data_IF_634370325806
#
_entry.id   IF_634370325806
#
_cell.length_a   1.000
_cell.length_b   1.000
_cell.length_c   1.000
_cell.angle_alpha   90.00
_cell.angle_beta   90.00
_cell.angle_gamma   90.00
#
_symmetry.space_group_name_H-M   'P 1'
#
loop_
_entity.id
_entity.type
_entity.pdbx_description
1 polymer ?
#
# COMPACT_ATOMS: atom_id res chain seq x y z
N UNK A 1 9.78 11.26 -2.44
CA UNK A 1 9.47 11.46 -1.43
C UNK A 1 8.50 12.06 -0.51
N UNK A 2 7.13 12.49 -0.83
CA UNK A 2 6.07 12.74 -0.24
C UNK A 2 5.53 11.11 0.17
N UNK A 3 5.56 10.38 -0.94
CA UNK A 3 4.75 9.40 -0.45
C UNK A 3 5.78 8.32 0.92
N UNK A 4 6.97 8.62 0.69
CA UNK A 4 7.69 7.91 1.40
C UNK A 4 7.78 8.53 2.77
N UNK A 5 7.35 9.86 2.83
CA UNK A 5 7.34 10.43 4.69
C UNK A 5 5.73 9.89 4.89
N UNK A 6 5.05 9.82 4.21
CA UNK A 6 3.67 9.68 4.47
C UNK A 6 3.79 8.03 5.06
N UNK A 7 4.36 7.32 4.07
CA UNK A 7 4.59 5.50 3.96
C UNK A 7 5.06 5.29 5.40
N UNK A 8 6.51 6.05 5.87
CA UNK A 8 7.10 5.74 7.06
C UNK A 8 5.94 6.19 8.35
N UNK A 9 5.62 7.16 8.22
CA UNK A 9 4.57 7.80 9.29
C UNK A 9 3.46 6.61 9.64
N UNK A 10 2.49 6.30 8.73
CA UNK A 10 1.44 5.18 8.60
C UNK A 10 2.54 3.77 8.80
N UNK A 11 3.61 3.19 8.77
CA UNK A 11 4.13 2.41 8.76
C UNK A 11 4.58 2.11 10.41
N UNK A 12 4.94 3.23 10.99
CA UNK A 12 5.15 3.66 12.83
C UNK A 12 3.44 3.69 13.61
N UNK A 13 2.62 2.95 12.91
CA UNK A 13 1.48 2.82 13.54
C UNK A 13 0.96 3.73 14.46
N UNK A 14 0.68 5.75 14.16
CA UNK A 14 0.52 5.85 14.79
C UNK A 14 -1.35 6.13 14.31
N UNK A 15 -2.22 7.12 15.34
CA UNK A 15 -3.61 6.77 15.41
C UNK A 15 -3.92 7.54 13.88
N UNK A 16 -4.32 7.24 13.06
CA UNK A 16 -4.57 7.37 11.65
C UNK A 16 -5.37 8.62 11.67
N UNK A 17 -6.50 8.48 12.68
CA UNK A 17 -7.38 9.93 12.61
C UNK A 17 -6.40 10.78 12.92
N UNK A 18 -5.75 11.29 13.58
CA UNK A 18 -4.47 12.16 14.40
C UNK A 18 -3.45 12.51 13.20
N UNK A 19 -3.14 11.48 12.68
CA UNK A 19 -1.82 11.58 11.22
C UNK A 19 -2.58 12.52 9.76
N UNK A 20 -4.21 11.89 9.52
CA UNK A 20 -4.66 12.79 8.83
C UNK A 20 -4.78 14.05 9.30
N UNK A 21 -5.17 14.17 10.88
CA UNK A 21 -5.05 16.07 11.00
C UNK A 21 -3.64 16.77 10.59
N UNK A 22 -2.96 15.69 10.77
CA UNK A 22 -1.24 15.91 10.75
C UNK A 22 -1.19 17.05 9.52
N UNK A 23 -1.42 15.79 8.73
CA UNK A 23 -1.10 16.02 7.43
C UNK A 23 -2.20 17.73 6.91
N UNK A 24 -3.15 17.87 7.34
CA UNK A 24 -4.10 18.73 6.90
C UNK A 24 -2.94 19.78 7.24
N UNK A 25 -2.54 19.81 8.79
CA UNK A 25 -2.02 21.15 9.33
C UNK A 25 -0.77 21.59 8.61
N UNK A 26 -0.08 20.31 8.69
CA UNK A 26 1.11 20.62 7.50
C UNK A 26 0.94 21.58 6.10
N UNK A 27 0.03 20.55 5.35
CA UNK A 27 -0.41 22.00 4.08
C UNK A 27 -0.97 23.10 4.54
N UNK A 28 -1.30 23.73 5.62
CA UNK A 28 -2.15 24.31 5.80
C UNK A 28 -0.70 25.70 6.00
N UNK A 29 -0.25 25.14 6.88
CA UNK A 29 1.24 25.83 7.43
C UNK A 29 2.17 26.02 6.43
N UNK A 30 2.24 24.90 5.20
CA UNK A 30 3.54 25.50 4.63
C UNK A 30 4.87 24.18 4.36
N UNK A 31 4.25 23.24 5.07
CA UNK A 31 4.87 22.49 5.03
C UNK A 31 4.76 21.17 4.24
N UNK A 32 3.75 20.93 3.64
CA UNK A 32 3.38 20.24 2.53
C UNK A 32 2.91 20.90 1.55
N UNK A 33 3.53 20.76 0.31
CA UNK A 33 3.25 21.18 -1.05
C UNK A 33 1.99 20.91 -1.52
N UNK A 34 0.96 21.64 -1.65
CA UNK A 34 -0.37 21.08 -2.39
C UNK A 34 -0.49 20.00 -4.16
N UNK A 35 0.29 19.70 -4.37
CA UNK A 35 1.02 19.28 -5.15
C UNK A 35 1.08 17.24 -5.01
N UNK A 36 1.81 17.66 -3.59
CA UNK A 36 2.07 16.58 -2.88
C UNK A 36 0.99 16.01 -1.37
N UNK A 37 0.01 16.50 -1.47
CA UNK A 37 -0.50 15.70 -0.41
C UNK A 37 -1.29 14.76 -1.10
N UNK A 38 -2.07 14.66 -2.00
CA UNK A 38 -2.03 12.97 -2.31
C UNK A 38 -0.91 11.97 -2.81
N UNK A 39 -0.15 12.20 -3.06
CA UNK A 39 1.13 11.35 -2.79
C UNK A 39 1.42 10.71 -1.01
N UNK A 40 1.69 12.03 -0.56
CA UNK A 40 1.70 11.93 1.17
C UNK A 40 0.59 11.06 1.71
N UNK A 41 -0.38 11.24 1.40
CA UNK A 41 -1.55 10.84 2.06
C UNK A 41 -2.22 9.32 1.38
N UNK A 42 -1.87 9.09 0.38
CA UNK A 42 -1.42 7.38 -0.05
C UNK A 42 -0.40 6.68 0.37
N UNK A 43 1.07 6.96 0.69
CA UNK A 43 1.73 6.54 1.48
C UNK A 43 1.48 6.55 3.00
N UNK A 44 0.64 7.32 3.57
CA UNK A 44 0.33 7.09 5.05
C UNK A 44 -0.26 6.20 5.56
N UNK A 45 -1.84 5.90 4.43
CA UNK A 45 -2.86 5.26 4.42
C UNK A 45 -2.40 3.31 4.12
N UNK A 46 -1.17 3.39 2.97
CA UNK A 46 -0.99 2.36 2.68
C UNK A 46 -0.13 1.63 4.06
N UNK A 47 0.62 2.86 4.57
CA UNK A 47 1.68 1.86 5.43
C UNK A 47 1.10 1.88 7.00
N UNK A 48 -0.22 2.09 6.77
CA UNK A 48 -1.17 2.03 8.35
C UNK A 48 -1.75 1.02 8.17
N UNK A 49 -2.25 0.46 6.39
CA UNK A 49 -2.46 -0.80 6.24
C UNK A 49 -1.69 -1.93 6.08
N UNK A 50 -0.71 -1.57 5.72
CA UNK A 50 0.30 -3.13 6.09
C UNK A 50 0.72 -3.00 7.09
N UNK A 51 1.20 -2.30 8.48
CA UNK A 51 1.47 -2.10 9.70
C UNK A 51 0.71 -3.25 10.32
N UNK A 52 -1.12 -2.55 10.03
CA UNK A 52 -1.70 -3.23 11.02
C UNK A 52 -2.55 -4.78 10.20
N UNK A 53 -2.35 -4.78 9.37
CA UNK A 53 -2.43 -6.32 8.86
C UNK A 53 -1.50 -7.56 8.93
N UNK A 54 -0.01 -6.78 8.16
CA UNK A 54 0.91 -7.37 8.86
C UNK A 54 1.37 -8.13 10.20
N UNK A 55 0.88 -6.86 11.42
CA UNK A 55 0.62 -7.75 12.42
C UNK A 55 -0.77 -9.16 13.04
N UNK A 56 -1.24 -8.63 12.38
CA UNK A 56 -2.92 -9.48 12.31
C UNK A 56 -2.54 -10.74 11.92
N UNK A 57 -2.00 -10.88 10.69
CA UNK A 57 -2.04 -12.22 10.19
C UNK A 57 -0.33 -13.07 10.38
N UNK A 58 0.80 -12.25 10.99
CA UNK A 58 1.92 -12.51 11.05
C UNK A 58 2.81 -13.16 9.84
N UNK A 59 2.25 -12.73 8.51
CA UNK A 59 2.66 -13.33 7.41
C UNK A 59 4.09 -12.82 7.25
N UNK A 60 5.00 -13.87 6.46
CA UNK A 60 6.27 -13.65 6.11
C UNK A 60 6.56 -13.33 4.25
N UNK A 61 4.98 -13.84 3.31
CA UNK A 61 4.74 -13.94 2.59
C UNK A 61 3.63 -13.10 1.67
N UNK A 62 4.02 -12.33 0.92
CA UNK A 62 2.45 -12.08 0.16
C UNK A 62 2.54 -11.85 -1.33
N UNK A 63 0.80 -12.42 -1.93
CA UNK A 63 1.26 -12.03 -3.41
C UNK A 63 0.07 -11.04 -3.44
N UNK A 64 0.93 -9.41 -4.34
CA UNK A 64 -0.43 -8.53 -4.75
C UNK A 64 -0.42 -8.81 -6.14
N UNK A 65 -1.91 -8.77 -6.32
CA UNK A 65 -2.53 -8.94 -7.56
C UNK A 65 -3.38 -7.42 -7.51
N UNK A 66 -3.37 -6.79 -8.84
CA UNK A 66 -3.63 -5.69 -9.34
C UNK A 66 -3.03 -4.76 -10.10
N UNK A 67 -3.58 -3.36 -10.58
CA UNK A 67 -2.72 -2.56 -11.20
C UNK A 67 -0.98 -2.53 -10.58
N UNK A 68 0.12 -2.31 -11.55
CA UNK A 68 1.35 -2.56 -11.53
C UNK A 68 1.88 -1.42 -10.91
N UNK A 69 1.31 -0.01 -10.87
CA UNK A 69 2.17 1.38 -10.10
C UNK A 69 1.24 0.87 -8.96
N UNK A 70 0.10 0.25 -8.63
CA UNK A 70 -0.70 0.09 -6.82
C UNK A 70 0.49 -0.46 -6.20
N UNK A 71 0.73 -1.70 -6.83
CA UNK A 71 1.05 -3.16 -6.63
C UNK A 71 2.77 -2.33 -6.29
N UNK A 72 3.67 -1.61 -6.63
CA UNK A 72 4.17 -1.01 -6.71
C UNK A 72 4.77 0.04 -5.37
N UNK A 73 3.72 0.88 -4.65
CA UNK A 73 3.28 0.96 -3.83
C UNK A 73 3.37 0.10 -2.68
N UNK A 74 2.19 -0.85 -3.24
CA UNK A 74 2.24 -1.93 -1.29
C UNK A 74 3.96 -2.59 -1.27
N UNK A 75 4.33 -3.05 -2.34
CA UNK A 75 5.27 -3.98 -2.55
C UNK A 75 6.59 -2.93 -1.88
N UNK A 76 6.80 -1.71 -1.86
CA UNK A 76 7.64 -1.00 -1.04
C UNK A 76 6.99 -1.03 0.56
N UNK A 77 5.91 -0.64 1.02
CA UNK A 77 5.36 -0.70 2.24
C UNK A 77 6.09 -1.98 2.96
N UNK A 78 5.51 -3.08 2.04
CA UNK A 78 5.57 -4.72 2.70
C UNK A 78 6.70 -4.89 2.80
N UNK A 79 7.76 -4.93 1.82
CA UNK A 79 9.28 -4.98 2.10
C UNK A 79 10.21 -4.31 3.18
N UNK A 80 9.40 -3.22 3.30
CA UNK A 80 9.59 -2.37 4.10
C UNK A 80 9.67 -2.73 6.09
N UNK A 81 9.00 -3.58 5.89
CA UNK A 81 8.26 -4.09 7.00
C UNK A 81 9.09 -6.00 6.94
N UNK A 82 10.07 -6.01 6.16
CA UNK A 82 10.73 -7.18 5.85
C UNK A 82 10.14 -8.49 5.09
N UNK A 83 9.00 -7.84 4.57
CA UNK A 83 8.26 -9.22 4.27
C UNK A 83 8.50 -9.38 2.65
N UNK A 84 8.39 -10.90 2.29
CA UNK A 84 8.65 -11.21 0.83
C UNK A 84 7.23 -10.95 0.43
N UNK A 85 7.53 -9.91 -1.05
CA UNK A 85 6.57 -9.99 -1.83
C UNK A 85 6.79 -10.12 -3.63
N UNK A 86 5.63 -10.71 -3.94
CA UNK A 86 5.46 -10.92 -5.27
C UNK A 86 4.50 -10.56 -6.01
N UNK A 87 4.38 -10.21 -6.79
CA UNK A 87 3.36 -9.47 -7.86
C UNK A 87 3.08 -9.62 -8.94
N UNK A 88 1.39 -10.02 -9.71
CA UNK A 88 0.92 -9.85 -10.84
C UNK A 88 0.04 -9.06 -11.32
N UNK A 89 -0.52 -8.55 -12.64
CA UNK A 89 -0.87 -8.33 -13.02
C UNK A 89 -2.60 -8.73 -12.75
N UNK A 90 -3.51 -7.72 -11.87
CA UNK A 90 -4.95 -8.11 -12.10
C UNK A 90 -5.56 -8.18 -13.46
N UNK A 91 -5.18 -8.10 -14.50
CA UNK A 91 -5.59 -8.98 -15.88
C UNK A 91 -5.10 -10.04 -15.98
N UNK A 92 -3.81 -10.17 -15.95
CA UNK A 92 -3.20 -11.79 -16.20
C UNK A 92 -4.04 -12.37 -15.26
N UNK A 93 -4.17 -12.00 -14.16
CA UNK A 93 -4.72 -13.27 -12.63
C UNK A 93 -6.42 -13.46 -13.25
N UNK A 94 -6.99 -12.70 -13.53
CA UNK A 94 -8.29 -12.70 -14.36
C UNK A 94 -8.40 -14.03 -15.49
N UNK A 95 -7.82 -13.22 -16.56
CA UNK A 95 -7.96 -14.49 -17.59
C UNK A 95 -7.10 -15.61 -17.52
N UNK A 96 -6.26 -16.05 -16.42
CA UNK A 96 -5.77 -17.38 -15.74
C UNK A 96 -6.73 -18.03 -15.11
N UNK A 97 -7.57 -16.83 -14.46
CA UNK A 97 -8.70 -17.30 -13.52
C UNK A 97 -9.76 -18.25 -14.36
N UNK A 98 -10.28 -17.18 -15.37
CA UNK A 98 -11.30 -18.16 -16.30
C UNK A 98 -10.55 -18.99 -16.95
N UNK A 99 -9.49 -18.92 -17.66
CA UNK A 99 -9.20 -20.15 -18.87
C UNK A 99 -8.88 -21.53 -17.52
N UNK A 100 -8.50 -21.15 -16.70
CA UNK A 100 -8.94 -22.73 -15.92
C UNK A 100 -10.40 -23.60 -15.43
N UNK A 101 -11.14 -22.23 -15.10
CA UNK A 101 -12.31 -22.73 -14.95
C UNK A 101 -13.01 -23.64 -16.23
N UNK A 102 -12.31 -23.04 -17.39
CA UNK A 102 -13.11 -23.04 -18.59
C UNK A 102 -12.34 -24.86 -19.24
N UNK A 103 -11.26 -24.86 -18.91
CA UNK A 103 -10.73 -26.14 -19.39
C UNK A 103 -10.67 -27.15 -17.81
N UNK A 104 -11.52 -27.32 -16.44
CA UNK A 104 -11.12 -27.72 -15.65
C UNK A 104 -12.66 -28.26 -15.30
N UNK A 105 -13.44 -28.49 -16.51
CA UNK A 105 -14.84 -28.92 -16.59
C UNK A 105 -14.72 -30.30 -17.06
N UNK A 106 -13.86 -30.67 -17.66
CA UNK A 106 -13.38 -32.39 -18.16
C UNK A 106 -13.22 -32.50 -16.88
#
# INVERSE_FOLDING_TARGET
AAFEQGLEKGLAQPSLISELFVARAARVLGALAATSVSDYLSGLLIGAEVATLGQRYRTSGVTLVGDPALNARYSRAMRARGMTVNSCSGDEALLGGMARIMHGQD
#
